data_IF_760045514939
#
_entry.id   IF_760045514939
#
_cell.length_a   1.000
_cell.length_b   1.000
_cell.length_c   1.000
_cell.angle_alpha   90.00
_cell.angle_beta   90.00
_cell.angle_gamma   90.00
#
_symmetry.space_group_name_H-M   'P 1'
#
loop_
_entity.id
_entity.type
_entity.pdbx_description
1 polymer ?
#
# COMPACT_ATOMS: atom_id res chain seq x y z
N UNK A 1 -28.42 -16.57 28.96
CA UNK A 1 -29.11 -16.90 28.25
C UNK A 1 -29.88 -14.97 27.99
N UNK A 2 -29.56 -14.62 26.55
CA UNK A 2 -29.45 -13.70 25.57
C UNK A 2 -30.74 -13.32 25.51
N UNK A 3 -31.38 -11.78 25.94
CA UNK A 3 -32.47 -11.48 25.55
C UNK A 3 -32.71 -10.54 24.45
N UNK A 4 -32.76 -11.48 23.16
CA UNK A 4 -33.54 -10.48 22.32
C UNK A 4 -34.38 -9.63 22.32
N UNK A 5 -34.29 -8.50 21.98
CA UNK A 5 -35.23 -7.65 21.83
C UNK A 5 -35.74 -7.26 20.77
N UNK A 6 -37.27 -8.18 20.06
CA UNK A 6 -37.38 -7.52 19.24
C UNK A 6 -38.67 -6.39 19.08
N UNK A 7 -38.05 -5.38 19.23
CA UNK A 7 -38.26 -3.72 18.58
C UNK A 7 -38.48 -3.76 17.18
N UNK A 8 -38.63 -4.65 16.20
CA UNK A 8 -38.43 -4.82 14.76
C UNK A 8 -40.26 -4.62 14.06
N UNK A 9 -41.50 -5.20 14.77
CA UNK A 9 -42.48 -5.32 14.27
C UNK A 9 -43.79 -4.52 14.58
N UNK A 10 -43.71 -3.48 14.21
CA UNK A 10 -44.42 -2.38 13.51
C UNK A 10 -44.37 -1.13 12.76
N UNK A 11 -43.81 -1.60 11.66
CA UNK A 11 -43.64 -0.38 10.73
C UNK A 11 -45.31 -1.00 9.91
N UNK A 12 -46.10 0.05 10.38
CA UNK A 12 -46.95 0.58 8.93
C UNK A 12 -46.36 1.20 8.12
N UNK A 13 -45.99 -0.22 7.40
CA UNK A 13 -45.77 0.39 5.69
C UNK A 13 -46.81 0.17 4.93
N UNK A 14 -46.96 0.90 4.03
CA UNK A 14 -47.69 1.62 2.86
C UNK A 14 -48.38 0.05 2.75
N UNK A 15 -47.95 -1.46 2.44
CA UNK A 15 -47.65 -2.84 2.60
C UNK A 15 -49.50 -3.05 3.47
N UNK A 16 -49.62 -2.74 4.66
CA UNK A 16 -50.07 -3.01 5.48
C UNK A 16 -51.76 -2.96 5.79
N UNK A 17 -51.94 -1.87 5.34
CA UNK A 17 -52.62 -0.64 5.16
C UNK A 17 -53.94 -1.02 3.38
N UNK A 18 -52.63 -1.17 2.58
CA UNK A 18 -53.67 -1.17 1.25
C UNK A 18 -54.57 -2.87 1.20
N UNK A 19 -53.61 -3.57 1.91
CA UNK A 19 -54.44 -5.27 1.92
C UNK A 19 -55.90 -4.77 2.39
N UNK A 20 -56.02 -4.34 3.59
CA UNK A 20 -57.26 -3.96 4.42
C UNK A 20 -58.13 -3.02 3.32
N UNK A 21 -57.62 -2.06 2.83
CA UNK A 21 -58.70 -1.27 2.43
C UNK A 21 -58.97 -1.60 0.64
N UNK A 22 -58.22 -2.65 0.01
CA UNK A 22 -58.41 -3.22 -1.58
C UNK A 22 -59.22 -4.27 -1.38
N UNK A 23 -58.85 -5.10 -0.24
CA UNK A 23 -60.01 -6.43 -0.22
C UNK A 23 -61.40 -6.20 -0.07
N UNK A 24 -61.70 -5.01 0.57
CA UNK A 24 -62.84 -5.08 1.06
C UNK A 24 -63.88 -3.99 -0.61
N UNK A 25 -63.05 -3.55 -1.41
CA UNK A 25 -63.25 -2.43 -2.32
C UNK A 25 -63.69 -3.52 -3.70
N UNK A 26 -62.57 -4.32 -3.94
CA UNK A 26 -62.24 -5.03 -5.07
C UNK A 26 -62.81 -6.40 -4.99
N UNK A 27 -63.20 -7.06 -3.83
CA UNK A 27 -63.53 -8.43 -3.45
C UNK A 27 -62.61 -9.22 -3.63
N UNK A 28 -61.37 -8.59 -4.40
CA UNK A 28 -60.33 -9.59 -4.66
C UNK A 28 -59.16 -10.11 -3.57
N UNK A 29 -59.38 -11.76 -3.37
CA UNK A 29 -58.12 -11.65 -2.28
C UNK A 29 -57.20 -12.50 -3.31
N UNK A 30 -55.86 -11.98 -2.89
CA UNK A 30 -54.61 -12.56 -3.23
C UNK A 30 -54.77 -14.12 -2.64
N UNK A 31 -54.37 -15.12 -3.71
CA UNK A 31 -54.45 -16.67 -3.23
C UNK A 31 -53.81 -17.09 -2.41
N UNK A 32 -53.87 -18.19 -1.67
CA UNK A 32 -52.80 -18.35 -0.84
C UNK A 32 -50.97 -18.89 -1.35
N UNK A 33 -49.86 -18.24 -0.77
CA UNK A 33 -48.92 -18.92 -1.28
C UNK A 33 -48.20 -18.18 -3.09
N UNK A 34 -49.25 -16.97 -3.50
CA UNK A 34 -49.38 -16.35 -4.40
C UNK A 34 -47.32 -15.49 -4.53
N UNK A 35 -46.96 -15.04 -3.80
CA UNK A 35 -46.08 -14.54 -3.72
C UNK A 35 -44.76 -15.44 -3.12
N UNK A 36 -45.14 -16.47 -2.78
CA UNK A 36 -44.17 -17.25 -1.96
C UNK A 36 -42.74 -17.62 -3.09
N UNK A 37 -42.91 -18.13 -3.95
CA UNK A 37 -41.85 -18.31 -4.64
C UNK A 37 -41.35 -17.10 -5.02
N UNK A 38 -41.32 -15.83 -5.21
CA UNK A 38 -40.85 -14.59 -5.84
C UNK A 38 -40.37 -13.71 -4.68
N UNK A 39 -40.68 -14.10 -3.13
CA UNK A 39 -40.31 -13.69 -1.56
C UNK A 39 -38.97 -15.09 -1.65
N UNK A 40 -39.36 -15.60 -1.91
CA UNK A 40 -37.66 -17.16 -1.59
C UNK A 40 -36.85 -16.72 -2.29
N UNK A 41 -36.85 -16.84 -4.02
CA UNK A 41 -36.04 -16.35 -5.36
C UNK A 41 -35.24 -14.99 -4.87
N UNK A 42 -36.30 -13.93 -4.02
CA UNK A 42 -35.08 -12.24 -3.86
C UNK A 42 -34.27 -13.06 -2.63
N UNK A 43 -34.90 -13.82 -1.72
CA UNK A 43 -34.16 -14.14 -0.33
C UNK A 43 -32.60 -15.03 -0.96
N UNK A 44 -33.00 -15.67 -1.85
CA UNK A 44 -31.48 -16.70 -2.36
C UNK A 44 -30.74 -15.47 -3.13
N UNK A 45 -31.06 -15.22 -3.57
CA UNK A 45 -30.46 -13.86 -4.82
C UNK A 45 -29.39 -13.04 -4.38
N UNK A 46 -30.30 -12.25 -2.95
CA UNK A 46 -29.67 -11.16 -1.98
C UNK A 46 -28.88 -11.84 -0.63
N UNK A 47 -28.95 -13.60 -0.39
CA UNK A 47 -28.42 -13.73 0.69
C UNK A 47 -26.78 -14.89 0.69
N UNK A 48 -27.00 -15.17 -1.14
CA UNK A 48 -26.09 -15.88 -1.88
C UNK A 48 -24.51 -14.98 -1.85
N UNK A 49 -25.28 -13.90 -2.38
CA UNK A 49 -24.12 -12.48 -2.39
C UNK A 49 -23.49 -12.27 -1.51
N UNK A 50 -23.51 -12.38 -0.20
CA UNK A 50 -22.57 -12.66 1.15
C UNK A 50 -21.47 -13.67 0.43
N UNK A 51 -20.78 -13.49 -0.86
CA UNK A 51 -19.78 -14.07 -0.79
C UNK A 51 -18.59 -14.07 0.02
N UNK A 52 -18.75 -14.89 0.99
CA UNK A 52 -18.08 -14.98 2.18
C UNK A 52 -16.62 -14.10 2.20
N UNK A 53 -16.23 -13.20 2.66
CA UNK A 53 -14.95 -12.28 2.32
C UNK A 53 -14.19 -13.26 2.83
N UNK A 54 -13.18 -14.00 2.24
CA UNK A 54 -12.03 -14.30 2.49
C UNK A 54 -11.12 -13.28 2.52
N UNK A 55 -11.04 -12.71 3.87
CA UNK A 55 -10.17 -11.72 4.41
C UNK A 55 -8.82 -12.69 4.73
N UNK A 56 -8.30 -13.04 3.54
CA UNK A 56 -6.93 -13.86 3.47
C UNK A 56 -6.31 -12.56 4.21
N UNK A 57 -6.00 -13.71 5.64
CA UNK A 57 -4.79 -12.85 6.20
C UNK A 57 -3.18 -12.77 5.28
N UNK A 58 -2.89 -11.83 4.94
CA UNK A 58 -1.42 -11.35 4.74
C UNK A 58 -0.66 -11.68 5.50
N UNK A 59 -0.72 -13.05 5.57
CA UNK A 59 -0.11 -13.16 6.51
C UNK A 59 1.82 -13.43 6.67
N UNK A 60 2.83 -12.73 7.27
CA UNK A 60 3.88 -13.02 7.98
C UNK A 60 4.81 -13.35 6.34
N UNK A 61 4.92 -12.72 5.21
CA UNK A 61 5.99 -12.96 4.19
C UNK A 61 6.56 -11.51 4.18
N UNK A 62 6.15 -10.92 4.14
CA UNK A 62 6.11 -9.45 3.83
C UNK A 62 7.44 -8.28 4.14
N UNK A 63 7.96 -9.13 5.90
CA UNK A 63 8.67 -8.60 6.00
C UNK A 63 10.60 -8.97 5.35
N UNK A 64 10.27 -9.75 5.02
CA UNK A 64 11.61 -10.33 4.59
C UNK A 64 11.78 -9.77 3.24
N UNK A 65 10.99 -8.73 2.00
CA UNK A 65 10.96 -8.25 1.26
C UNK A 65 11.06 -7.01 1.57
N UNK A 66 10.59 -6.32 2.58
CA UNK A 66 10.66 -4.79 3.20
C UNK A 66 12.61 -5.05 3.84
N UNK A 67 12.55 -5.81 4.82
CA UNK A 67 14.30 -5.90 4.91
C UNK A 67 15.48 -5.84 3.40
N UNK A 68 14.96 -6.69 2.55
CA UNK A 68 16.19 -6.58 1.62
C UNK A 68 15.89 -5.09 0.44
N UNK A 69 14.75 -4.39 0.89
CA UNK A 69 14.57 -2.81 -0.81
C UNK A 69 15.36 -2.07 0.42
N UNK A 70 14.93 -2.35 1.99
CA UNK A 70 16.28 -1.22 2.52
C UNK A 70 17.24 -1.24 2.93
N UNK A 71 18.47 -2.42 2.10
CA UNK A 71 19.42 -2.97 2.05
C UNK A 71 19.89 -2.33 1.17
N UNK A 72 19.05 -2.74 -0.35
CA UNK A 72 19.18 -2.19 -1.50
C UNK A 72 19.33 -0.61 -1.77
N UNK A 73 18.36 -0.04 -1.46
CA UNK A 73 18.33 1.36 -1.21
C UNK A 73 19.53 2.04 -0.29
N UNK A 74 19.84 1.38 0.65
CA UNK A 74 21.07 1.84 1.58
C UNK A 74 22.98 1.61 0.47
N UNK A 75 22.22 0.64 -0.33
CA UNK A 75 23.58 0.01 -1.38
C UNK A 75 23.62 0.94 -2.46
N UNK A 76 22.59 1.31 -2.71
CA UNK A 76 22.31 1.92 -3.92
C UNK A 76 23.21 3.89 -3.59
N UNK A 77 22.64 4.03 -2.37
CA UNK A 77 23.39 5.58 -1.93
C UNK A 77 24.73 5.20 -1.61
N UNK A 78 25.23 4.70 -0.50
CA UNK A 78 26.94 4.46 -0.47
C UNK A 78 27.26 4.47 -1.81
N UNK A 79 26.94 3.30 -2.63
CA UNK A 79 27.98 2.89 -3.69
C UNK A 79 27.92 4.03 -4.78
N UNK A 80 26.33 4.48 -4.74
CA UNK A 80 26.87 6.04 -6.01
C UNK A 80 26.90 6.75 -5.32
N UNK A 81 27.32 7.38 -3.94
CA UNK A 81 27.81 8.20 -3.52
C UNK A 81 29.28 7.81 -3.66
N UNK A 82 30.12 7.43 -3.96
CA UNK A 82 31.51 6.37 -3.75
C UNK A 82 32.26 6.91 -5.29
N UNK A 83 31.21 6.46 -5.80
CA UNK A 83 31.41 7.02 -7.82
C UNK A 83 31.45 8.38 -7.96
N UNK A 84 30.67 8.75 -7.42
CA UNK A 84 30.20 10.59 -7.71
C UNK A 84 31.26 11.13 -7.03
N UNK A 85 31.99 10.77 -5.78
CA UNK A 85 33.09 11.51 -5.12
C UNK A 85 34.32 11.43 -6.05
N UNK A 86 34.57 10.07 -6.28
CA UNK A 86 35.96 10.12 -7.74
C UNK A 86 36.06 10.70 -8.91
N UNK A 87 34.62 10.89 -9.11
CA UNK A 87 34.40 11.82 -10.56
C UNK A 87 34.83 13.24 -10.11
N UNK A 88 33.97 13.60 -9.13
CA UNK A 88 34.19 15.38 -8.63
C UNK A 88 35.51 15.63 -7.83
N UNK A 89 36.13 14.33 -7.53
CA UNK A 89 37.37 15.10 -6.70
C UNK A 89 38.89 15.11 -7.93
N UNK A 90 38.52 14.16 -8.56
CA UNK A 90 39.45 14.14 -9.81
C UNK A 90 39.44 15.19 -10.97
N UNK A 91 38.10 15.98 -10.98
CA UNK A 91 37.51 17.42 -11.89
C UNK A 91 37.85 18.37 -10.73
N UNK A 92 37.66 18.58 -9.61
CA UNK A 92 38.39 19.34 -8.81
C UNK A 92 39.93 19.41 -8.58
N UNK A 93 40.79 18.77 -8.81
CA UNK A 93 41.99 18.64 -8.61
C UNK A 93 42.68 18.93 -10.25
N UNK A 94 42.15 19.16 -11.15
CA UNK A 94 42.35 19.66 -12.81
C UNK A 94 42.14 21.08 -12.88
N UNK A 95 40.70 21.12 -12.39
CA UNK A 95 40.55 22.74 -11.86
C UNK A 95 41.13 23.57 -11.07
N UNK A 96 41.59 23.03 -10.11
CA UNK A 96 42.68 23.66 -9.38
C UNK A 96 43.55 23.86 -9.48
N UNK A 97 44.24 23.02 -10.46
CA UNK A 97 45.95 22.80 -11.08
C UNK A 97 45.89 23.67 -12.29
N UNK A 98 44.53 24.36 -12.79
CA UNK A 98 44.60 24.96 -14.13
C UNK A 98 44.77 26.70 -13.46
N UNK A 99 44.03 26.48 -11.87
CA UNK A 99 43.93 28.02 -11.45
C UNK A 99 44.86 28.78 -11.01
N UNK A 100 45.81 27.26 -10.34
CA UNK A 100 47.34 27.70 -9.50
C UNK A 100 48.09 28.38 -10.57
N UNK A 101 49.26 29.22 -10.20
CA UNK A 101 50.16 29.15 -10.39
C UNK A 101 51.25 28.22 -10.74
N UNK A 102 52.39 28.35 -12.00
CA UNK A 102 52.86 26.72 -11.97
C UNK A 102 53.92 26.25 -11.65
N UNK A 103 54.40 26.95 -10.32
CA UNK A 103 55.29 26.87 -8.74
C UNK A 103 54.27 26.08 -7.81
N UNK A 104 52.74 26.64 -7.59
CA UNK A 104 52.46 25.74 -6.96
C UNK A 104 51.36 24.34 -7.04
N UNK A 105 51.59 24.45 -8.51
CA UNK A 105 50.98 22.88 -9.20
C UNK A 105 51.43 21.59 -8.57
N UNK A 106 52.81 21.88 -8.55
CA UNK A 106 53.79 20.46 -7.63
C UNK A 106 53.08 20.14 -6.15
N UNK A 107 53.04 21.27 -5.61
CA UNK A 107 52.61 21.13 -3.84
C UNK A 107 51.12 20.74 -3.76
N UNK A 108 50.34 21.26 -5.15
CA UNK A 108 48.60 20.44 -5.13
C UNK A 108 48.69 18.93 -5.26
N UNK A 109 49.58 18.46 -6.32
CA UNK A 109 50.06 17.00 -6.85
C UNK A 109 49.97 15.80 -5.62
N UNK A 110 51.22 16.86 -4.74
CA UNK A 110 51.95 15.76 -4.27
C UNK A 110 51.02 15.74 -2.86
N UNK A 111 50.28 16.72 -2.59
CA UNK A 111 49.47 16.79 -1.29
C UNK A 111 47.88 15.51 -1.86
N UNK A 112 47.56 15.82 -3.08
CA UNK A 112 46.67 14.32 -3.19
C UNK A 112 46.58 13.30 -3.59
N UNK A 113 47.98 13.17 -4.00
CA UNK A 113 48.82 11.40 -3.90
C UNK A 113 48.77 11.10 -2.47
N UNK A 114 49.04 12.07 -1.60
CA UNK A 114 49.45 11.66 -0.52
C UNK A 114 48.21 11.01 0.62
N UNK A 115 47.40 12.01 0.31
CA UNK A 115 45.70 11.67 0.70
C UNK A 115 45.30 10.71 -0.05
N UNK A 116 45.56 10.38 -1.54
CA UNK A 116 44.92 9.28 -1.76
C UNK A 116 45.73 7.36 -1.07
N UNK A 117 47.03 7.95 -1.06
CA UNK A 117 47.61 6.46 -0.58
C UNK A 117 47.25 6.14 0.94
N UNK A 118 46.83 7.37 2.10
CA UNK A 118 46.50 7.18 2.99
C UNK A 118 45.25 6.70 3.57
N UNK A 119 44.19 6.86 1.63
CA UNK A 119 42.85 6.13 2.45
C UNK A 119 42.63 4.73 2.06
N UNK A 120 43.26 4.24 0.73
CA UNK A 120 43.71 3.19 -0.04
C UNK A 120 44.27 1.85 1.19
N UNK A 121 45.24 2.54 2.24
CA UNK A 121 46.04 1.37 3.13
C UNK A 121 45.08 1.60 3.90
N UNK A 122 44.45 2.08 4.51
CA UNK A 122 43.09 2.14 6.01
C UNK A 122 42.04 0.83 5.39
N UNK A 123 41.67 0.60 4.66
CA UNK A 123 40.39 -0.10 3.96
C UNK A 123 40.84 -1.78 3.59
N UNK A 124 42.31 -2.18 3.70
CA UNK A 124 42.79 -3.27 3.68
C UNK A 124 43.17 -4.20 4.97
N UNK A 125 42.51 -3.85 5.90
CA UNK A 125 42.71 -4.73 7.17
C UNK A 125 41.06 -5.20 7.50
#
# INVERSE_FOLDING_TARGET
MSKQNNNFSQRNTLDVNSEKKHKTDLGLSVPENYFQQSKRTILEQTVEESKKISLFPFSSGVYKWSAVAAIALVFTIVVGSYFEKNEVLESDILIASLMAEEDEVEAIIDGFVQDELLTEEVFLE
#
